data_IF_471501499156
#
_entry.id   IF_471501499156
#
_cell.length_a   1.000
_cell.length_b   1.000
_cell.length_c   1.000
_cell.angle_alpha   90.00
_cell.angle_beta   90.00
_cell.angle_gamma   90.00
#
_symmetry.space_group_name_H-M   'P 1'
#
loop_
_entity.id
_entity.type
_entity.pdbx_description
1 polymer ?
#
# COMPACT_ATOMS: atom_id res chain seq x y z
N UNK A 1 15.25 18.54 21.90
CA UNK A 1 14.61 16.84 22.39
C UNK A 1 14.39 16.15 21.04
N UNK A 2 14.91 15.05 20.90
CA UNK A 2 14.34 13.75 20.34
C UNK A 2 14.73 13.75 18.61
N UNK A 3 15.64 13.34 17.82
CA UNK A 3 15.68 12.98 16.54
C UNK A 3 14.87 12.13 16.09
N UNK A 4 13.82 12.27 15.43
CA UNK A 4 13.03 11.27 13.98
C UNK A 4 13.87 11.06 13.11
N UNK A 5 14.90 10.10 12.84
CA UNK A 5 15.27 9.75 11.63
C UNK A 5 14.56 8.99 11.54
N UNK A 6 13.60 9.46 10.07
CA UNK A 6 12.91 8.64 9.08
C UNK A 6 13.61 7.82 8.32
N UNK A 7 14.27 6.88 8.78
CA UNK A 7 14.96 5.52 7.77
C UNK A 7 14.72 5.54 6.88
N UNK A 8 14.38 6.75 6.02
CA UNK A 8 14.02 6.33 3.83
C UNK A 8 14.74 5.31 4.04
N UNK A 9 13.88 4.03 3.36
CA UNK A 9 14.64 3.09 3.15
C UNK A 9 14.36 3.94 1.34
N UNK A 10 15.76 4.04 0.69
CA UNK A 10 15.80 4.87 -0.75
C UNK A 10 15.73 3.55 -1.24
N UNK A 11 15.09 3.03 -2.54
CA UNK A 11 14.83 2.29 -2.76
C UNK A 11 15.27 3.45 -4.26
N UNK A 12 15.89 2.98 -4.97
CA UNK A 12 16.27 3.36 -6.58
C UNK A 12 15.21 3.15 -7.12
N UNK A 13 13.98 3.38 -7.29
CA UNK A 13 13.18 3.07 -8.02
C UNK A 13 12.23 4.34 -8.16
N UNK A 14 12.09 5.07 -9.70
CA UNK A 14 11.30 6.21 -10.20
C UNK A 14 9.89 5.61 -9.59
N UNK A 15 9.28 4.66 -10.34
CA UNK A 15 7.90 4.10 -9.82
C UNK A 15 7.54 3.09 -9.59
N UNK A 16 7.12 3.27 -8.39
CA UNK A 16 6.37 1.90 -7.70
C UNK A 16 4.93 1.79 -7.66
N UNK A 17 5.36 0.09 -8.74
CA UNK A 17 3.97 -0.54 -8.73
C UNK A 17 3.33 -1.32 -7.34
N UNK A 18 1.88 -1.35 -7.45
CA UNK A 18 1.38 -1.82 -6.53
C UNK A 18 0.68 -3.56 -7.24
N UNK A 19 1.42 -4.29 -6.65
CA UNK A 19 1.20 -5.55 -7.62
C UNK A 19 -0.63 -6.28 -6.81
N UNK A 20 -1.79 -6.64 -7.13
CA UNK A 20 -2.95 -7.42 -6.85
C UNK A 20 -3.35 -8.28 -7.59
N UNK A 21 -3.00 -9.65 -7.08
CA UNK A 21 -3.80 -10.97 -7.59
C UNK A 21 -5.00 -10.76 -7.39
N UNK A 22 -5.62 -11.15 -8.54
CA UNK A 22 -7.27 -11.57 -8.89
C UNK A 22 -7.44 -12.91 -9.39
N UNK A 23 -8.54 -13.80 -9.16
CA UNK A 23 -8.94 -14.63 -10.14
C UNK A 23 -9.03 -15.08 -11.45
N UNK A 24 -8.83 -13.45 -11.84
CA UNK A 24 -9.29 -13.37 -13.12
C UNK A 24 -7.99 -12.69 -13.75
N UNK A 25 -6.99 -12.23 -13.17
CA UNK A 25 -5.85 -11.61 -13.38
C UNK A 25 -5.36 -10.59 -12.74
N UNK A 26 -4.21 -10.49 -13.00
CA UNK A 26 -2.83 -9.90 -11.94
C UNK A 26 -3.00 -8.55 -12.56
N UNK A 27 -3.20 -7.16 -11.13
CA UNK A 27 -3.74 -5.98 -11.98
C UNK A 27 -1.88 -5.36 -11.47
N UNK A 28 -1.39 -4.38 -11.99
CA UNK A 28 -0.32 -3.47 -11.58
C UNK A 28 -1.00 -2.33 -11.49
N UNK A 29 -0.72 -1.56 -10.75
CA UNK A 29 -1.11 0.40 -10.35
C UNK A 29 -0.24 0.89 -9.45
N UNK A 30 0.01 2.07 -9.72
CA UNK A 30 1.10 3.22 -9.48
C UNK A 30 1.14 3.42 -7.78
N UNK A 31 1.85 3.18 -6.91
CA UNK A 31 1.99 3.51 -5.63
C UNK A 31 1.03 4.58 -5.24
N UNK A 32 1.03 5.64 -6.02
CA UNK A 32 0.56 6.75 -5.84
C UNK A 32 -1.02 7.23 -5.60
N UNK A 33 -1.47 6.32 -6.99
CA UNK A 33 -2.99 6.02 -7.63
C UNK A 33 -3.24 5.09 -6.69
N UNK A 34 -2.94 4.25 -6.07
CA UNK A 34 -3.77 3.00 -4.64
C UNK A 34 -3.64 3.94 -3.32
N UNK A 35 -2.53 4.57 -3.38
CA UNK A 35 -2.63 5.33 -1.76
C UNK A 35 -3.94 6.66 -2.03
N UNK A 36 -3.98 6.75 -3.43
CA UNK A 36 -5.53 7.67 -3.32
C UNK A 36 -6.69 7.26 -3.64
N UNK A 37 -6.66 6.05 -4.07
CA UNK A 37 -8.22 5.28 -4.86
C UNK A 37 -8.10 4.18 -3.98
N UNK A 38 -7.42 3.33 -3.63
CA UNK A 38 -7.79 1.92 -2.94
C UNK A 38 -8.29 2.02 -2.16
N UNK A 39 -8.87 0.85 -1.72
CA UNK A 39 -9.33 0.05 -2.50
C UNK A 39 -10.77 -0.22 -3.19
N UNK A 40 -11.00 1.33 -3.36
CA UNK A 40 -12.52 1.72 -3.55
C UNK A 40 -13.50 0.81 -3.32
N UNK A 41 -14.45 0.59 -4.23
CA UNK A 41 -15.66 -0.20 -3.59
C UNK A 41 -15.17 -1.93 -3.09
N UNK A 42 -14.11 -2.37 -3.98
CA UNK A 42 -13.80 -3.84 -3.80
C UNK A 42 -13.06 -3.66 -2.44
N UNK A 43 -13.73 -3.55 -0.92
CA UNK A 43 -13.32 -3.39 0.76
C UNK A 43 -12.15 -4.39 0.36
N UNK A 44 -11.79 -5.81 0.46
CA UNK A 44 -11.23 -6.65 0.78
C UNK A 44 -9.73 -6.99 -0.59
N UNK A 45 -9.72 -5.94 -1.51
CA UNK A 45 -8.45 -6.36 -2.49
C UNK A 45 -7.21 -5.34 -1.53
N UNK A 46 -6.21 -6.78 -1.34
CA UNK A 46 -4.89 -5.84 -0.80
C UNK A 46 -3.37 -6.38 -2.02
N UNK A 47 -3.03 -5.85 -1.93
CA UNK A 47 -1.33 -5.61 -2.50
C UNK A 47 -0.96 -7.29 -2.44
N UNK A 48 -0.55 -7.73 -3.47
CA UNK A 48 0.01 -9.15 -3.02
C UNK A 48 1.71 -9.08 -3.00
N UNK A 49 2.24 -8.13 -4.21
CA UNK A 49 3.60 -7.68 -3.78
C UNK A 49 3.65 -6.02 -4.48
N UNK A 50 4.93 -5.68 -4.25
CA UNK A 50 5.30 -4.80 -5.05
C UNK A 50 6.38 -4.57 -6.03
N UNK A 51 6.73 -3.82 -7.14
CA UNK A 51 7.55 -4.00 -8.02
C UNK A 51 8.20 -2.53 -8.17
N UNK A 52 8.73 -2.44 -9.27
CA UNK A 52 9.17 -0.62 -9.87
C UNK A 52 8.98 -1.35 -11.15
N UNK A 53 8.71 -0.11 -11.60
CA UNK A 53 8.25 0.06 -14.00
C UNK A 53 8.66 -0.81 -14.37
N UNK A 54 10.15 -1.26 -14.27
CA UNK A 54 11.09 -2.17 -15.01
C UNK A 54 10.85 -3.68 -14.68
N UNK A 55 9.99 -3.87 -13.83
CA UNK A 55 9.91 -5.23 -13.41
C UNK A 55 10.41 -5.47 -12.25
N UNK A 56 11.63 -4.64 -11.55
CA UNK A 56 12.26 -5.31 -10.13
C UNK A 56 11.27 -5.63 -9.78
N UNK A 57 11.32 -6.78 -8.55
CA UNK A 57 10.68 -6.96 -7.24
C UNK A 57 11.05 -6.28 -6.40
N UNK A 58 10.40 -5.68 -5.57
CA UNK A 58 10.12 -4.67 -4.06
C UNK A 58 9.47 -5.53 -3.31
N UNK A 59 9.79 -5.17 -1.95
CA UNK A 59 9.59 -6.00 -0.86
C UNK A 59 8.31 -5.17 -0.55
N UNK A 60 6.92 -5.95 -0.15
CA UNK A 60 5.85 -5.45 0.57
C UNK A 60 6.06 -4.28 1.69
N UNK A 61 7.23 -4.18 2.36
CA UNK A 61 8.11 -3.39 2.90
C UNK A 61 7.59 -1.93 2.34
N UNK A 62 7.40 -1.70 1.16
CA UNK A 62 7.78 -0.66 0.44
C UNK A 62 6.12 0.43 0.34
N UNK A 63 5.08 -0.32 0.15
CA UNK A 63 3.76 -0.16 0.95
C UNK A 63 3.80 0.12 2.45
N UNK A 64 3.13 1.24 2.72
CA UNK A 64 3.45 1.60 4.28
C UNK A 64 2.01 1.07 4.74
N UNK A 65 1.88 0.37 5.90
CA UNK A 65 1.02 -0.24 6.96
C UNK A 65 -0.18 0.11 6.24
N UNK A 66 -0.63 1.07 6.59
CA UNK A 66 -1.81 1.81 6.58
C UNK A 66 -2.58 1.14 5.15
N UNK A 67 -1.93 1.57 3.96
CA UNK A 67 -2.30 1.10 2.45
C UNK A 67 -2.23 -0.33 2.03
N UNK A 68 -1.77 -1.18 3.05
CA UNK A 68 -1.60 -2.56 2.87
C UNK A 68 -3.04 -3.22 2.40
N UNK A 69 -4.11 -2.69 3.48
CA UNK A 69 -5.53 -2.96 3.31
C UNK A 69 -5.28 -5.11 4.03
N UNK A 70 -4.34 -5.40 4.19
CA UNK A 70 -4.21 -6.88 4.61
C UNK A 70 -5.50 -6.98 6.24
N UNK A 71 -5.10 -8.29 6.79
CA UNK A 71 -5.59 -8.28 7.76
C UNK A 71 -5.27 -7.65 8.90
N UNK A 72 -3.95 -7.04 9.31
CA UNK A 72 -3.32 -6.55 10.52
C UNK A 72 -3.49 -4.89 10.23
N UNK A 73 -3.21 -4.41 8.93
CA UNK A 73 -3.47 -2.80 8.77
C UNK A 73 -5.12 -2.67 8.77
N UNK A 74 -6.16 -3.96 8.71
CA UNK A 74 -7.86 -3.44 8.88
C UNK A 74 -7.61 -3.40 10.26
N UNK A 75 -7.37 -4.37 10.98
CA UNK A 75 -7.28 -4.48 12.47
C UNK A 75 -6.82 -3.59 13.20
N UNK A 76 -5.77 -2.31 12.77
CA UNK A 76 -5.14 -1.58 13.19
C UNK A 76 -5.68 -0.20 12.91
N UNK A 77 -6.37 -0.48 12.26
CA UNK A 77 -7.19 0.73 11.31
C UNK A 77 -8.87 1.03 12.43
N UNK A 78 -9.50 -0.59 12.71
CA UNK A 78 -9.95 -0.98 13.33
C UNK A 78 -10.09 -0.58 14.99
N UNK A 79 -8.80 -0.62 14.99
CA UNK A 79 -8.80 -0.41 16.68
C UNK A 79 -8.56 1.26 16.85
N UNK A 80 -8.65 1.89 15.99
CA UNK A 80 -8.16 3.39 15.99
C UNK A 80 -6.58 3.42 15.91
N UNK A 81 -5.41 2.71 15.90
CA UNK A 81 -4.37 3.04 16.43
C UNK A 81 -3.14 3.39 14.90
N UNK A 82 -4.19 3.05 13.54
CA UNK A 82 -3.75 3.70 12.36
C UNK A 82 -5.26 4.57 11.46
N UNK A 83 -5.41 5.46 11.51
CA UNK A 83 -6.23 6.36 10.76
C UNK A 83 -7.07 5.47 9.07
N UNK A 84 -7.92 5.69 8.86
CA UNK A 84 -7.90 5.17 7.44
C UNK A 84 -7.91 5.59 6.19
N UNK A 85 -6.82 5.25 5.56
CA UNK A 85 -6.50 6.55 4.63
C UNK A 85 -7.70 6.45 3.42
N UNK A 86 -8.58 5.97 3.76
CA UNK A 86 -9.83 5.67 2.53
C UNK A 86 -11.21 5.66 3.28
N UNK A 87 -11.06 6.49 4.00
CA UNK A 87 -12.33 7.25 4.34
C UNK A 87 -12.66 8.07 3.96
N UNK A 88 -13.93 7.90 2.89
CA UNK A 88 -14.92 8.87 2.31
C UNK A 88 -15.41 9.17 3.42
N UNK A 89 -15.33 10.80 3.78
CA UNK A 89 -16.17 11.62 4.37
C UNK A 89 -17.50 11.19 4.06
N UNK A 90 -18.38 10.89 5.09
CA UNK A 90 -19.81 10.82 5.20
C UNK A 90 -20.47 12.15 5.22
#
# INVERSE_FOLDING_TARGET
MARRMQNKRTFTCEEIMVVIEHPFGTLQIPLEEWMKNGPGIRKYLSPSAARCKDGTPLPLGVIPLRYRNNLWSRLLIGLGILKNPWERQK
#
